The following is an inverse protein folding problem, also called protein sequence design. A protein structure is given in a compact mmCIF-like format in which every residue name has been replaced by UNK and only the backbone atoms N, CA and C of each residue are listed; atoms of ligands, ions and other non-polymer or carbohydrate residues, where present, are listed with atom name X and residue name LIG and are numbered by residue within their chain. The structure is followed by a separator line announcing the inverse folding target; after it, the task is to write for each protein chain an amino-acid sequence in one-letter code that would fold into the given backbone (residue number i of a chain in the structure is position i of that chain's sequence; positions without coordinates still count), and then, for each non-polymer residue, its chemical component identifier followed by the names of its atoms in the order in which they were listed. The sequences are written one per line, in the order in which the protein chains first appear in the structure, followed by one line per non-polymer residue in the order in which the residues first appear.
data_IF_546469024334
#
_entry.id   IF_546469024334
#
_cell.length_a   1.000
_cell.length_b   1.000
_cell.length_c   1.000
_cell.angle_alpha   90.00
_cell.angle_beta   90.00
_cell.angle_gamma   90.00
#
_symmetry.space_group_name_H-M   'P 1'
#
loop_
_entity.id
_entity.type
_entity.pdbx_description
1 polymer ?
#
# COMPACT_ATOMS: atom_id res chain seq x y z
N UNK A 1 -55.41 4.33 -10.72
CA UNK A 1 -54.86 3.77 -9.62
C UNK A 1 -54.62 2.10 -9.96
N UNK A 2 -53.41 2.13 -9.76
CA UNK A 2 -52.65 0.43 -10.36
C UNK A 2 -52.87 -0.51 -8.77
N UNK A 3 -54.34 -1.21 -9.18
CA UNK A 3 -54.65 -1.99 -7.41
C UNK A 3 -53.79 -3.35 -8.15
N UNK A 4 -52.71 -3.22 -6.95
CA UNK A 4 -51.82 -4.82 -6.81
C UNK A 4 -52.96 -5.60 -6.39
N UNK A 5 -53.73 -6.29 -7.02
CA UNK A 5 -54.18 -7.69 -6.60
C UNK A 5 -53.58 -9.13 -6.45
N UNK A 6 -53.59 -9.35 -4.92
CA UNK A 6 -52.58 -10.37 -4.33
C UNK A 6 -51.01 -10.44 -4.51
N UNK A 7 -50.60 -9.22 -3.60
CA UNK A 7 -49.21 -10.12 -3.19
C UNK A 7 -49.58 -10.42 -2.15
N UNK A 8 -49.86 -12.01 -2.22
CA UNK A 8 -49.98 -12.94 -1.21
C UNK A 8 -48.38 -12.57 -0.64
N UNK A 9 -48.20 -13.59 0.81
CA UNK A 9 -47.25 -13.32 1.80
C UNK A 9 -45.93 -14.01 0.67
N UNK A 10 -46.18 -15.28 -0.12
CA UNK A 10 -45.29 -16.14 -0.89
C UNK A 10 -44.64 -15.45 -2.03
N UNK A 11 -45.53 -14.52 -2.72
CA UNK A 11 -45.06 -13.39 -3.52
C UNK A 11 -44.06 -12.23 -3.47
N UNK A 12 -43.97 -12.22 -1.86
CA UNK A 12 -43.51 -10.74 -1.27
C UNK A 12 -42.32 -11.87 -0.99
N UNK A 13 -42.62 -12.87 -0.42
CA UNK A 13 -40.80 -13.65 -0.16
C UNK A 13 -40.08 -14.10 -0.98
N UNK A 14 -40.90 -14.47 -2.26
CA UNK A 14 -40.21 -14.41 -3.45
C UNK A 14 -39.01 -13.03 -4.11
N UNK A 15 -40.16 -12.06 -3.75
CA UNK A 15 -39.38 -10.85 -4.51
C UNK A 15 -38.12 -10.49 -3.55
N UNK A 16 -38.71 -10.47 -2.43
CA UNK A 16 -37.39 -10.18 -1.35
C UNK A 16 -35.95 -11.10 -1.78
N UNK A 17 -36.13 -12.73 -2.05
CA UNK A 17 -34.87 -13.71 -2.06
C UNK A 17 -34.87 -13.17 -3.19
N UNK A 18 -35.28 -12.96 -4.63
CA UNK A 18 -34.82 -12.64 -5.44
C UNK A 18 -34.00 -11.27 -5.96
N UNK A 19 -34.39 -10.17 -4.96
CA UNK A 19 -33.65 -8.81 -4.45
C UNK A 19 -32.47 -8.88 -3.69
N UNK A 20 -32.44 -10.11 -2.64
CA UNK A 20 -31.08 -10.62 -1.94
C UNK A 20 -29.98 -11.68 -2.86
N UNK A 21 -30.60 -11.64 -3.64
CA UNK A 21 -29.84 -13.01 -4.48
C UNK A 21 -29.22 -11.34 -5.97
N UNK A 22 -29.84 -10.95 -5.82
CA UNK A 22 -29.15 -9.32 -6.78
C UNK A 22 -27.81 -8.85 -5.84
N UNK A 23 -28.52 -8.59 -4.84
CA UNK A 23 -27.55 -7.89 -4.08
C UNK A 23 -26.34 -8.80 -3.47
N UNK A 24 -26.47 -10.15 -3.27
CA UNK A 24 -25.11 -10.76 -3.51
C UNK A 24 -24.71 -11.06 -4.54
N UNK A 25 -25.26 -10.92 -6.15
CA UNK A 25 -24.13 -11.18 -7.52
C UNK A 25 -23.61 -9.65 -7.45
N UNK A 26 -24.10 -8.88 -7.17
CA UNK A 26 -23.41 -7.60 -7.20
C UNK A 26 -22.02 -7.70 -6.25
N UNK A 27 -21.77 -8.30 -4.77
CA UNK A 27 -21.36 -7.83 -4.19
C UNK A 27 -19.99 -8.93 -4.47
N UNK A 28 -20.84 -10.28 -5.45
CA UNK A 28 -19.34 -10.87 -5.78
C UNK A 28 -18.75 -10.62 -6.78
N UNK A 29 -19.44 -9.88 -7.77
CA UNK A 29 -18.90 -9.20 -9.01
C UNK A 29 -17.63 -7.99 -8.29
N UNK A 30 -17.91 -7.33 -7.34
CA UNK A 30 -17.20 -6.45 -6.13
C UNK A 30 -15.68 -7.46 -5.90
N UNK A 31 -16.05 -8.16 -5.32
CA UNK A 31 -15.48 -8.80 -4.57
C UNK A 31 -14.01 -9.56 -5.94
N UNK A 32 -14.34 -10.33 -6.40
CA UNK A 32 -13.52 -10.53 -7.71
C UNK A 32 -12.74 -9.68 -8.39
N UNK A 33 -13.14 -8.29 -8.40
CA UNK A 33 -12.43 -7.42 -8.61
C UNK A 33 -11.30 -6.85 -8.11
N UNK A 34 -11.72 -7.15 -6.35
CA UNK A 34 -10.62 -6.22 -5.81
C UNK A 34 -9.49 -7.84 -5.59
N UNK A 35 -10.29 -8.80 -5.76
CA UNK A 35 -8.84 -10.31 -5.83
C UNK A 35 -8.15 -10.34 -7.20
N UNK A 36 -8.63 -9.76 -8.08
CA UNK A 36 -7.68 -9.53 -9.50
C UNK A 36 -6.46 -8.86 -9.52
N UNK A 37 -6.83 -7.61 -8.13
CA UNK A 37 -5.99 -6.25 -8.51
C UNK A 37 -4.21 -6.66 -6.96
N UNK A 38 -4.63 -7.60 -6.29
CA UNK A 38 -4.14 -7.57 -5.19
C UNK A 38 -2.72 -8.81 -5.06
N UNK A 39 -1.88 -8.94 -5.37
CA UNK A 39 -1.06 -9.52 -5.67
C UNK A 39 -0.30 -9.81 -3.89
N UNK A 40 -0.58 -10.90 -3.50
CA UNK A 40 -0.11 -10.43 -1.89
C UNK A 40 1.30 -11.56 -1.95
N UNK A 41 2.48 -10.40 -1.98
CA UNK A 41 3.57 -10.93 -1.65
C UNK A 41 3.74 -12.15 -0.25
N UNK A 42 4.02 -13.11 -0.32
CA UNK A 42 4.52 -14.31 0.43
C UNK A 42 5.69 -13.95 1.14
N UNK A 43 5.69 -13.69 2.21
CA UNK A 43 6.31 -13.10 3.29
C UNK A 43 6.56 -14.49 3.86
N UNK A 44 7.56 -15.36 3.35
CA UNK A 44 8.26 -16.49 3.87
C UNK A 44 9.41 -15.70 4.74
N UNK A 45 8.35 -16.13 6.22
CA UNK A 45 9.49 -16.03 7.41
C UNK A 45 10.88 -17.74 7.26
N UNK A 46 12.36 -16.47 7.42
CA UNK A 46 12.97 -17.35 7.06
C UNK A 46 13.51 -17.63 8.90
N UNK A 47 13.08 -18.58 9.28
CA UNK A 47 13.65 -19.17 10.33
C UNK A 47 15.03 -19.10 10.55
N UNK A 48 15.60 -18.21 11.94
CA UNK A 48 16.86 -17.90 12.12
C UNK A 48 17.38 -18.42 12.10
N UNK A 49 17.90 -20.12 11.34
CA UNK A 49 19.24 -20.71 11.74
C UNK A 49 20.24 -20.82 11.01
N UNK A 50 21.27 -20.11 10.78
CA UNK A 50 22.87 -20.47 10.82
C UNK A 50 23.02 -20.62 9.49
N UNK A 51 23.78 -19.75 8.90
CA UNK A 51 25.29 -19.73 8.29
C UNK A 51 24.97 -20.33 6.47
N UNK A 52 25.18 -19.79 5.95
CA UNK A 52 26.27 -19.34 4.65
C UNK A 52 26.33 -17.75 4.73
N UNK A 53 27.47 -17.33 4.92
CA UNK A 53 28.33 -16.14 5.04
C UNK A 53 28.92 -15.90 2.66
N UNK A 54 27.40 -15.23 2.43
CA UNK A 54 28.41 -15.13 0.95
C UNK A 54 29.07 -14.18 0.93
N UNK A 55 30.46 -13.71 0.74
CA UNK A 55 30.97 -12.52 0.74
C UNK A 55 31.11 -11.60 -0.16
N UNK A 56 30.56 -10.57 0.07
CA UNK A 56 30.02 -9.67 -0.44
C UNK A 56 30.22 -8.28 0.35
N UNK A 57 31.63 -7.93 0.63
CA UNK A 57 31.90 -6.05 0.68
C UNK A 57 31.46 -5.94 2.10
N UNK A 58 31.52 -6.52 3.20
CA UNK A 58 31.90 -5.16 4.43
C UNK A 58 32.72 -3.95 4.17
N UNK A 59 32.61 -3.08 2.57
CA UNK A 59 33.37 -2.20 2.16
C UNK A 59 32.99 -1.61 4.06
N UNK A 60 34.59 -1.25 4.43
CA UNK A 60 34.56 -0.28 5.24
C UNK A 60 33.97 1.08 5.12
N UNK A 61 32.75 1.37 5.95
CA UNK A 61 32.68 2.60 5.92
C UNK A 61 33.93 3.82 6.17
N UNK A 62 34.36 4.31 5.00
CA UNK A 62 35.22 5.24 4.99
C UNK A 62 35.33 5.93 3.98
N UNK A 63 34.35 7.32 4.19
CA UNK A 63 34.61 8.41 3.83
C UNK A 63 34.63 8.71 2.57
N UNK A 64 33.82 8.04 1.38
CA UNK A 64 33.27 7.90 0.50
C UNK A 64 31.82 9.25 0.42
N UNK A 65 32.64 10.42 -0.05
CA UNK A 65 31.72 11.46 -0.38
C UNK A 65 30.41 11.00 -1.76
N UNK A 66 29.26 11.41 -1.02
CA UNK A 66 27.86 10.83 -2.25
C UNK A 66 27.15 12.30 -2.79
N UNK A 67 26.62 12.06 -3.43
CA UNK A 67 25.54 13.55 -4.29
C UNK A 67 24.60 13.03 -2.98
N UNK A 68 24.05 14.16 -2.12
CA UNK A 68 22.99 14.23 -1.29
C UNK A 68 21.81 14.44 -1.84
N UNK A 69 20.72 13.92 -1.67
CA UNK A 69 19.79 14.00 -2.41
C UNK A 69 18.89 15.24 -2.27
N UNK A 70 18.67 15.23 -0.76
CA UNK A 70 18.54 16.84 0.07
C UNK A 70 18.76 18.08 -0.13
N UNK A 71 20.65 17.99 -0.41
CA UNK A 71 21.05 19.62 -0.50
C UNK A 71 21.75 19.72 -1.73
N UNK A 72 21.53 18.26 -2.37
CA UNK A 72 22.12 18.55 -3.53
C UNK A 72 24.36 18.56 -3.69
N UNK A 73 24.92 18.30 -3.07
CA UNK A 73 25.85 18.57 -3.12
C UNK A 73 26.99 16.94 -2.22
N UNK A 74 28.10 16.88 -2.38
CA UNK A 74 29.11 15.87 -2.75
C UNK A 74 29.40 16.16 -1.08
N UNK A 75 28.97 15.13 -0.23
CA UNK A 75 29.41 15.46 1.14
C UNK A 75 29.61 13.82 1.91
N UNK A 76 30.11 13.56 3.10
CA UNK A 76 30.15 12.00 4.05
C UNK A 76 29.15 12.31 4.91
N UNK A 77 28.34 10.80 4.78
CA UNK A 77 27.22 10.67 5.79
C UNK A 77 26.93 11.24 6.62
N UNK A 78 25.82 11.88 6.83
CA UNK A 78 25.09 13.03 8.30
C UNK A 78 25.95 13.87 8.19
N UNK A 79 26.92 14.49 7.60
CA UNK A 79 27.34 16.12 7.28
C UNK A 79 26.44 16.72 6.42
N UNK A 80 25.13 16.79 6.35
CA UNK A 80 24.62 17.49 5.31
C UNK A 80 23.86 18.43 5.54
N UNK A 81 24.44 19.62 5.45
CA UNK A 81 24.34 21.42 5.83
C UNK A 81 22.10 21.72 6.20
N UNK A 82 21.51 20.74 4.98
CA UNK A 82 20.27 20.75 5.06
C UNK A 82 19.79 19.53 6.30
N UNK A 83 20.29 19.34 7.02
CA UNK A 83 19.76 18.53 8.14
C UNK A 83 19.19 19.37 8.84
N UNK A 84 17.76 19.12 9.39
CA UNK A 84 17.34 19.78 10.55
C UNK A 84 16.87 21.40 9.77
N UNK A 85 17.26 21.64 8.62
CA UNK A 85 16.89 23.19 8.14
C UNK A 85 15.67 22.89 7.08
N UNK A 86 14.45 23.76 7.68
CA UNK A 86 13.65 24.37 6.94
C UNK A 86 13.33 25.34 5.38
N UNK A 87 12.94 24.21 4.41
CA UNK A 87 12.50 24.77 3.53
C UNK A 87 11.88 26.32 2.84
N UNK A 88 12.36 27.41 2.54
CA UNK A 88 11.72 28.25 2.79
C UNK A 88 10.15 28.59 1.83
N UNK A 89 10.81 27.74 0.76
CA UNK A 89 9.50 27.70 -0.51
C UNK A 89 8.75 26.82 0.08
N UNK A 90 8.59 25.70 0.64
CA UNK A 90 7.14 24.96 0.92
C UNK A 90 7.14 24.34 2.40
N UNK A 91 7.98 24.93 3.43
CA UNK A 91 7.90 24.77 4.91
C UNK A 91 8.32 23.75 5.35
N UNK A 92 8.82 22.67 4.13
CA UNK A 92 9.10 20.89 4.95
C UNK A 92 10.71 20.89 5.52
N UNK A 93 10.90 20.06 6.11
CA UNK A 93 12.62 19.93 6.92
C UNK A 93 13.37 19.19 5.49
N UNK A 94 14.66 18.75 5.85
CA UNK A 94 15.66 18.54 5.50
C UNK A 94 15.74 18.72 3.51
N UNK A 95 15.87 20.00 3.62
CA UNK A 95 16.14 20.37 2.04
C UNK A 95 16.23 21.83 2.20
N UNK A 96 16.96 22.01 1.08
CA UNK A 96 17.24 23.94 0.49
C UNK A 96 16.14 24.55 -0.66
N UNK A 97 15.62 25.39 -0.46
CA UNK A 97 14.50 25.85 -1.35
C UNK A 97 15.06 25.87 -2.85
#
# INVERSE_FOLDING_TARGET
MLRIRDLDVSKAADMCKAADMCKAAELEKRQTRDLQGRSVDIVKKKDKTNSVKTETDKVKQSDSEYLCKRCNKKHNPKSCPAYVKICINCGKHSHFA
#
